data_IF_401425715308
#
_entry.id   IF_401425715308
#
_cell.length_a   1.000
_cell.length_b   1.000
_cell.length_c   1.000
_cell.angle_alpha   90.00
_cell.angle_beta   90.00
_cell.angle_gamma   90.00
#
_symmetry.space_group_name_H-M   'P 1'
#
loop_
_entity.id
_entity.type
_entity.pdbx_description
1 polymer ?
#
# COMPACT_ATOMS: atom_id res chain seq x y z
N UNK A 1 5.20 9.89 -4.23
CA UNK A 1 4.13 9.69 -2.19
C UNK A 1 2.66 10.09 -3.19
N UNK A 2 1.93 9.74 -2.87
CA UNK A 2 0.44 9.63 -2.48
C UNK A 2 -0.09 10.79 -1.47
N UNK A 3 -0.72 11.79 -1.63
CA UNK A 3 -1.10 12.88 -0.95
C UNK A 3 -2.24 14.01 -0.97
N UNK A 4 -2.81 14.46 -0.53
CA UNK A 4 -4.20 15.32 -0.45
C UNK A 4 -3.22 17.00 -1.07
N UNK A 5 -4.03 17.05 -2.13
CA UNK A 5 -3.89 18.59 -2.25
C UNK A 5 -4.80 19.93 -1.76
N UNK A 6 -4.74 21.15 -1.63
CA UNK A 6 -5.41 21.80 -1.27
C UNK A 6 -6.46 21.83 -2.43
N UNK A 7 -7.91 22.00 -3.08
CA UNK A 7 -8.42 22.61 -3.91
C UNK A 7 -9.04 23.54 -3.92
N UNK A 8 -9.35 24.44 -5.01
CA UNK A 8 -9.57 25.61 -5.49
C UNK A 8 -11.23 26.49 -4.66
N UNK A 9 -11.73 25.31 -3.69
CA UNK A 9 -13.03 25.36 -3.09
C UNK A 9 -12.67 25.02 -1.39
N UNK A 10 -11.30 25.19 -1.59
CA UNK A 10 -10.70 24.44 -0.05
C UNK A 10 -11.19 23.19 0.56
N UNK A 11 -11.23 22.81 0.08
CA UNK A 11 -11.23 21.03 0.09
C UNK A 11 -10.24 20.27 -0.36
N UNK A 12 -9.92 19.56 0.60
CA UNK A 12 -8.47 18.58 -0.37
C UNK A 12 -8.68 17.49 -1.08
N UNK A 13 -8.28 17.60 -2.21
CA UNK A 13 -7.63 16.61 -3.33
C UNK A 13 -6.95 16.09 -3.27
N UNK A 14 -7.18 14.59 -3.56
CA UNK A 14 -5.95 13.52 -3.29
C UNK A 14 -5.61 13.45 -4.54
N UNK A 15 -4.30 12.97 -4.59
CA UNK A 15 -3.05 13.00 -5.93
C UNK A 15 -2.00 12.50 -4.98
N UNK A 16 -0.86 12.37 -6.33
CA UNK A 16 0.50 11.71 -5.95
C UNK A 16 1.47 13.02 -6.69
N UNK A 17 2.76 13.13 -5.89
CA UNK A 17 3.99 14.10 -6.69
C UNK A 17 5.02 13.26 -6.52
N UNK A 18 5.64 13.52 -7.44
CA UNK A 18 7.17 13.55 -7.26
C UNK A 18 7.92 14.41 -7.12
N UNK A 19 8.81 14.39 -5.90
CA UNK A 19 9.43 15.51 -5.31
C UNK A 19 11.04 15.24 -5.45
N UNK A 20 11.88 16.28 -5.71
CA UNK A 20 13.40 16.15 -5.92
C UNK A 20 13.59 16.04 -4.15
N UNK A 21 15.30 16.32 -3.73
CA UNK A 21 15.41 16.00 -2.26
C UNK A 21 15.48 17.17 -1.71
N UNK A 22 15.41 17.89 -2.57
CA UNK A 22 15.01 19.30 -1.78
C UNK A 22 13.49 20.03 -1.28
N UNK A 23 12.32 18.72 -1.65
CA UNK A 23 10.89 18.80 -1.52
C UNK A 23 10.40 19.47 -2.57
N UNK A 24 11.08 19.88 -3.66
CA UNK A 24 10.30 20.70 -4.96
C UNK A 24 9.35 19.83 -5.53
N UNK A 25 7.88 20.11 -5.89
CA UNK A 25 7.45 19.28 -6.61
C UNK A 25 8.08 19.30 -8.33
N UNK A 26 8.38 18.11 -8.80
CA UNK A 26 9.37 17.76 -10.02
C UNK A 26 7.72 17.36 -10.84
N UNK A 27 6.78 16.96 -10.71
CA UNK A 27 5.62 16.10 -11.05
C UNK A 27 4.46 16.16 -10.47
N UNK A 28 2.95 16.07 -10.86
CA UNK A 28 1.89 15.72 -9.73
C UNK A 28 0.73 15.29 -10.95
N UNK A 29 0.45 14.11 -10.12
CA UNK A 29 -0.88 13.90 -10.76
C UNK A 29 -2.33 13.69 -9.93
N UNK A 30 -3.27 14.24 -10.55
CA UNK A 30 -4.41 14.33 -10.22
C UNK A 30 -5.73 14.16 -10.46
N UNK A 31 -6.10 12.51 -10.64
CA UNK A 31 -6.88 11.94 -11.17
C UNK A 31 -8.49 12.56 -11.29
N UNK A 32 -9.63 12.41 -11.64
CA UNK A 32 -10.66 12.83 -11.57
C UNK A 32 -11.36 11.60 -11.14
N UNK A 33 -11.17 11.63 -9.75
CA UNK A 33 -12.06 10.18 -9.03
C UNK A 33 -13.34 9.78 -9.79
N UNK A 34 -14.40 10.52 -9.70
CA UNK A 34 -15.64 10.76 -9.86
C UNK A 34 -15.72 10.21 -11.41
N UNK A 35 -14.73 10.55 -12.72
CA UNK A 35 -15.23 10.46 -14.00
C UNK A 35 -14.34 8.74 -13.95
N UNK A 36 -13.39 8.17 -13.23
CA UNK A 36 -12.52 6.99 -13.50
C UNK A 36 -13.43 5.31 -13.41
N UNK A 37 -14.53 5.65 -12.72
CA UNK A 37 -15.00 4.19 -12.76
C UNK A 37 -16.52 4.85 -13.01
N UNK A 38 -16.61 5.46 -13.81
CA UNK A 38 -18.05 5.54 -15.16
C UNK A 38 -19.00 5.41 -14.05
N UNK A 39 -19.46 6.13 -13.95
CA UNK A 39 -21.49 6.62 -13.37
C UNK A 39 -22.49 5.09 -12.81
N UNK A 40 -21.80 4.11 -12.66
CA UNK A 40 -22.47 2.94 -12.56
C UNK A 40 -21.42 3.00 -10.91
N UNK A 41 -22.48 2.75 -9.73
CA UNK A 41 -22.55 2.78 -8.47
C UNK A 41 -21.38 1.70 -7.91
N UNK A 42 -20.12 1.45 -8.36
CA UNK A 42 -19.07 1.03 -7.40
C UNK A 42 -18.81 1.89 -6.29
N UNK A 43 -20.29 1.13 -5.63
CA UNK A 43 -20.42 1.76 -4.04
C UNK A 43 -18.86 1.35 -3.73
N UNK A 44 -17.97 1.98 -2.98
CA UNK A 44 -17.12 1.49 -2.27
C UNK A 44 -17.58 0.54 -1.82
N UNK A 45 -16.62 -0.77 -1.35
CA UNK A 45 -17.37 -2.13 -0.82
C UNK A 45 -17.36 -1.74 0.80
N UNK A 46 -16.94 -0.39 1.17
CA UNK A 46 -17.30 -0.31 2.61
C UNK A 46 -17.70 1.02 3.25
N UNK A 47 -19.33 1.91 2.17
CA UNK A 47 -20.08 2.63 2.53
C UNK A 47 -19.48 3.93 2.04
N UNK A 48 -18.44 4.21 0.79
CA UNK A 48 -18.41 5.43 0.07
C UNK A 48 -18.69 6.08 -1.39
N UNK A 49 -18.59 7.22 -1.95
CA UNK A 49 -18.71 7.24 -2.92
C UNK A 49 -17.29 7.18 -3.74
N UNK A 50 -17.00 7.18 -5.33
CA UNK A 50 -15.85 6.85 -5.94
C UNK A 50 -15.04 8.41 -5.93
N UNK A 51 -16.23 9.33 -5.82
CA UNK A 51 -15.29 10.89 -5.78
C UNK A 51 -15.00 11.20 -3.90
N UNK A 52 -15.38 10.49 -3.06
CA UNK A 52 -14.86 10.76 -1.53
C UNK A 52 -14.01 9.77 -1.13
N UNK A 53 -12.93 8.33 -2.44
CA UNK A 53 -12.30 7.70 -2.31
C UNK A 53 -11.08 8.13 -1.81
N UNK A 54 -10.01 7.57 -1.27
CA UNK A 54 -8.33 8.10 -0.80
C UNK A 54 -7.93 7.22 -1.48
N UNK A 55 -6.51 7.98 -2.30
CA UNK A 55 -5.67 7.19 -2.83
C UNK A 55 -4.73 6.08 -1.49
N UNK A 56 -4.38 5.12 -2.17
CA UNK A 56 -3.46 4.73 -0.97
C UNK A 56 -2.19 4.26 -1.40
N UNK A 57 -2.10 3.29 -2.14
CA UNK A 57 -0.90 2.84 -2.65
C UNK A 57 -0.64 3.73 -4.14
N UNK A 58 0.64 3.97 -4.40
CA UNK A 58 1.41 4.26 -5.58
C UNK A 58 2.41 3.50 -6.25
N UNK A 59 2.92 3.27 -7.52
CA UNK A 59 3.64 2.62 -8.15
C UNK A 59 4.01 3.81 -9.52
N UNK A 60 5.49 4.04 -9.38
CA UNK A 60 5.74 4.92 -10.26
C UNK A 60 7.18 4.05 -11.30
N UNK A 61 6.86 4.04 -12.45
CA UNK A 61 7.38 3.54 -13.52
C UNK A 61 8.64 4.05 -13.89
N UNK A 62 9.46 3.28 -14.44
CA UNK A 62 10.54 4.27 -15.42
C UNK A 62 10.70 4.84 -16.51
N UNK A 63 9.58 4.67 -16.99
CA UNK A 63 8.56 5.76 -18.12
C UNK A 63 7.75 6.66 -17.88
N UNK A 64 7.83 6.75 -16.35
CA UNK A 64 7.13 7.68 -15.88
C UNK A 64 5.58 7.62 -15.94
N UNK A 65 5.17 6.26 -15.69
CA UNK A 65 3.55 5.94 -15.60
C UNK A 65 3.13 5.92 -14.22
N UNK A 66 2.24 5.71 -13.62
CA UNK A 66 2.19 6.15 -12.42
C UNK A 66 0.91 4.67 -12.12
N UNK A 67 0.97 4.20 -11.25
CA UNK A 67 -0.15 3.36 -10.84
C UNK A 67 -0.90 3.55 -9.72
N UNK A 68 -1.68 4.08 -9.32
CA UNK A 68 -2.17 4.56 -7.99
C UNK A 68 -3.22 3.40 -7.48
N UNK A 69 -3.77 3.14 -6.53
CA UNK A 69 -4.75 2.19 -5.63
C UNK A 69 -6.19 3.67 -5.44
N UNK A 70 -7.21 3.16 -5.83
CA UNK A 70 -8.29 4.18 -4.88
C UNK A 70 -9.10 3.23 -4.35
N UNK A 71 -8.96 3.39 -3.08
CA UNK A 71 -8.93 2.22 -1.93
C UNK A 71 -10.62 1.54 -1.98
N UNK A 72 -9.84 0.53 -1.50
CA UNK A 72 -11.72 -0.35 -2.12
C UNK A 72 -12.27 0.22 -3.27
N UNK A 73 -11.82 0.06 -3.89
CA UNK A 73 -12.28 0.85 -5.92
C UNK A 73 -11.89 -0.37 -6.48
N UNK A 74 -10.32 0.17 -6.82
CA UNK A 74 -9.82 -0.50 -7.53
C UNK A 74 -7.91 0.37 -8.07
N UNK A 75 -7.99 0.07 -9.20
CA UNK A 75 -6.20 0.36 -9.46
C UNK A 75 -6.71 0.98 -10.97
N UNK A 76 -5.64 2.18 -10.84
CA UNK A 76 -5.75 3.16 -12.38
C UNK A 76 -4.29 3.30 -12.50
N UNK A 77 -3.73 2.83 -13.94
CA UNK A 77 -2.73 3.55 -14.95
C UNK A 77 -3.04 4.97 -15.39
N UNK A 78 -1.86 5.59 -15.12
CA UNK A 78 -1.67 7.22 -15.70
C UNK A 78 -0.13 7.29 -16.26
N UNK A 79 0.12 7.69 -17.54
CA UNK A 79 1.48 7.72 -18.43
C UNK A 79 1.56 9.06 -17.31
N UNK A 80 3.13 9.71 -17.49
CA UNK A 80 3.68 10.70 -17.30
C UNK A 80 2.93 12.28 -17.07
N UNK A 81 2.06 12.19 -18.23
CA UNK A 81 1.26 13.36 -18.38
C UNK A 81 -0.15 13.26 -17.70
N UNK A 82 -0.36 12.68 -17.03
CA UNK A 82 -1.74 11.85 -16.05
C UNK A 82 -2.94 11.63 -17.06
N UNK A 83 -2.54 11.14 -18.31
CA UNK A 83 -3.64 10.42 -18.79
C UNK A 83 -4.05 9.23 -18.72
N UNK A 84 -5.32 8.44 -18.45
CA UNK A 84 -5.59 7.44 -17.81
C UNK A 84 -5.63 6.56 -18.92
N UNK A 85 -4.15 5.49 -18.31
CA UNK A 85 -4.42 4.82 -19.74
C UNK A 85 -5.24 3.61 -19.46
N UNK A 86 -5.55 2.88 -18.03
CA UNK A 86 -6.62 1.80 -17.89
C UNK A 86 -7.44 1.84 -16.65
N UNK A 87 -7.99 1.31 -16.11
CA UNK A 87 -8.70 1.14 -14.57
C UNK A 87 -9.41 -0.39 -14.83
N UNK A 88 -8.80 -0.85 -13.58
CA UNK A 88 -9.59 -2.09 -12.68
C UNK A 88 -10.28 -1.91 -11.62
N UNK A 89 -11.44 -1.95 -11.10
CA UNK A 89 -12.36 -2.10 -10.53
C UNK A 89 -12.56 -3.18 -9.84
N UNK A 90 -11.71 -3.45 -9.01
CA UNK A 90 -11.67 -5.32 -8.59
C UNK A 90 -12.20 -4.90 -6.86
N UNK A 91 -12.18 -4.17 -6.27
CA UNK A 91 -12.12 -3.50 -4.85
C UNK A 91 -10.59 -3.79 -4.51
N UNK A 92 -9.53 -3.58 -5.17
CA UNK A 92 -8.57 -3.29 -5.10
C UNK A 92 -7.93 -2.00 -3.87
N UNK A 93 -6.73 -2.58 -2.89
CA UNK A 93 -6.77 -1.35 -1.94
C UNK A 93 -5.47 -1.76 -1.79
N UNK A 94 -4.71 -0.79 -0.80
CA UNK A 94 -3.24 -0.71 0.14
C UNK A 94 -1.96 -0.53 -0.46
N UNK A 95 -1.34 -1.89 -1.01
CA UNK A 95 -0.07 -1.91 -1.99
C UNK A 95 -0.53 -1.89 -3.67
N UNK A 96 0.77 -1.85 -4.27
CA UNK A 96 1.14 -2.25 -5.83
C UNK A 96 2.69 -2.62 -5.33
N UNK A 97 3.12 -3.78 -5.49
CA UNK A 97 4.31 -4.13 -5.62
C UNK A 97 4.81 -4.97 -7.04
N UNK A 98 5.26 -4.58 -7.76
CA UNK A 98 5.89 -5.24 -9.05
C UNK A 98 7.08 -6.39 -9.14
N UNK A 99 6.30 -7.46 -9.81
CA UNK A 99 6.98 -8.51 -9.98
C UNK A 99 7.67 -8.21 -10.89
N UNK A 100 9.15 -9.49 -11.32
CA UNK A 100 10.09 -9.48 -12.47
C UNK A 100 9.58 -9.09 -14.17
N UNK A 101 8.50 -10.44 -13.85
CA UNK A 101 7.46 -10.38 -15.06
C UNK A 101 6.96 -8.77 -15.73
N UNK A 102 6.64 -7.67 -14.62
CA UNK A 102 6.42 -6.83 -15.04
C UNK A 102 4.55 -6.74 -14.33
N UNK A 103 4.34 -7.82 -13.92
CA UNK A 103 2.61 -7.93 -13.34
C UNK A 103 3.08 -7.34 -12.29
N UNK A 104 2.08 -6.90 -11.70
CA UNK A 104 1.94 -6.11 -10.10
C UNK A 104 0.92 -7.12 -9.08
N UNK A 105 1.69 -6.93 -7.99
CA UNK A 105 0.43 -8.04 -7.29
C UNK A 105 0.01 -6.58 -6.05
N UNK A 106 -1.62 -6.95 -6.02
CA UNK A 106 -2.01 -5.87 -5.33
C UNK A 106 -3.13 -6.63 -4.35
N UNK A 107 -3.61 -6.25 -2.93
CA UNK A 107 -4.45 -6.25 -2.00
C UNK A 107 -5.86 -6.52 -3.04
N UNK A 108 -6.90 -6.73 -2.60
CA UNK A 108 -7.88 -6.80 -2.90
C UNK A 108 -9.14 -7.42 -2.53
N UNK A 109 -10.47 -7.25 -2.25
CA UNK A 109 -11.45 -7.96 -1.70
C UNK A 109 -12.73 -7.95 -2.51
N UNK A 110 -13.60 -9.32 -2.12
CA UNK A 110 -14.49 -9.47 -2.65
C UNK A 110 -15.61 -8.59 -2.83
N UNK A 111 -16.30 -8.35 -3.82
CA UNK A 111 -17.33 -7.15 -4.06
C UNK A 111 -18.46 -7.19 -2.99
N UNK A 112 -18.66 -8.27 -2.23
CA UNK A 112 -19.70 -8.52 -1.47
C UNK A 112 -19.66 -9.33 -0.28
N UNK A 113 -20.06 -9.05 1.10
CA UNK A 113 -19.34 -10.02 1.86
C UNK A 113 -20.32 -11.56 1.70
N UNK A 114 -19.47 -12.33 1.86
CA UNK A 114 -19.28 -13.66 1.87
C UNK A 114 -18.92 -14.74 2.59
N UNK A 115 -19.88 -15.71 2.98
CA UNK A 115 -20.10 -16.83 4.26
C UNK A 115 -18.90 -18.03 3.36
N UNK A 116 -18.80 -18.05 2.38
CA UNK A 116 -18.42 -19.74 1.57
C UNK A 116 -18.19 -19.17 -0.08
N UNK A 117 -16.90 -20.55 -0.26
CA UNK A 117 -16.45 -20.50 -1.36
C UNK A 117 -16.79 -21.37 -2.49
N UNK A 118 -16.26 -21.71 -3.33
CA UNK A 118 -16.34 -23.31 -4.08
C UNK A 118 -15.56 -24.12 -3.09
N UNK A 119 -14.16 -24.07 -2.87
CA UNK A 119 -13.48 -24.68 -2.12
C UNK A 119 -14.07 -25.24 -0.67
N UNK A 120 -14.99 -23.88 -0.28
CA UNK A 120 -15.34 -23.98 1.55
C UNK A 120 -17.10 -23.92 1.11
N UNK A 121 -17.83 -24.66 0.92
CA UNK A 121 -19.50 -25.10 0.32
C UNK A 121 -20.24 -24.81 1.50
N UNK A 122 -19.59 -25.03 2.33
CA UNK A 122 -20.13 -25.35 3.84
C UNK A 122 -19.85 -24.03 5.28
N UNK A 123 -18.97 -23.02 4.42
CA UNK A 123 -18.13 -21.96 4.40
C UNK A 123 -17.37 -22.48 5.57
N UNK A 124 -16.59 -21.44 6.09
CA UNK A 124 -15.13 -21.61 6.73
C UNK A 124 -15.37 -21.73 8.33
N UNK A 125 -15.10 -23.28 8.67
CA UNK A 125 -15.54 -23.57 10.54
C UNK A 125 -15.47 -22.10 11.47
N UNK A 126 -15.87 -21.53 12.41
CA UNK A 126 -15.61 -20.86 12.88
C UNK A 126 -15.84 -19.66 12.72
N UNK A 127 -16.46 -18.77 11.04
CA UNK A 127 -16.61 -17.83 10.92
C UNK A 127 -18.35 -17.82 10.88
N UNK A 128 -19.21 -17.38 11.49
CA UNK A 128 -20.53 -17.77 11.22
C UNK A 128 -21.53 -16.78 10.56
N UNK A 129 -20.64 -15.31 10.25
CA UNK A 129 -21.58 -14.52 9.27
C UNK A 129 -20.67 -14.15 8.18
N UNK A 130 -21.26 -13.62 7.34
CA UNK A 130 -20.51 -13.46 5.84
C UNK A 130 -19.47 -12.36 5.95
N UNK A 131 -18.20 -12.33 5.09
CA UNK A 131 -17.28 -11.66 5.61
C UNK A 131 -16.71 -11.05 4.35
N UNK A 132 -15.52 -9.67 4.32
CA UNK A 132 -15.36 -9.48 3.00
C UNK A 132 -14.12 -10.48 2.98
N UNK A 133 -13.47 -11.21 1.91
CA UNK A 133 -13.02 -11.79 1.51
C UNK A 133 -11.58 -11.23 0.92
N UNK A 134 -10.73 -11.20 1.16
CA UNK A 134 -9.45 -10.75 0.78
C UNK A 134 -8.65 -11.45 -0.10
N UNK A 135 -8.11 -11.10 -1.41
CA UNK A 135 -7.55 -11.95 -2.65
C UNK A 135 -6.36 -11.40 -2.81
N UNK A 136 -5.27 -12.27 -3.18
CA UNK A 136 -3.89 -11.94 -3.62
C UNK A 136 -4.18 -11.68 -5.50
N UNK A 137 -4.31 -10.42 -5.71
CA UNK A 137 -4.57 -10.48 -7.11
C UNK A 137 -3.26 -10.23 -7.51
N UNK A 138 -3.06 -10.73 -9.01
CA UNK A 138 -1.88 -10.71 -9.81
C UNK A 138 -2.22 -10.05 -10.97
N UNK A 139 -2.29 -8.33 -11.66
CA UNK A 139 -2.22 -7.46 -12.69
C UNK A 139 -1.49 -7.47 -13.82
N UNK A 140 -2.04 -7.66 -14.72
CA UNK A 140 -0.82 -7.60 -16.18
C UNK A 140 -0.59 -5.85 -16.00
N UNK A 141 0.44 -5.56 -17.02
CA UNK A 141 0.80 -4.64 -17.82
C UNK A 141 -0.24 -3.53 -17.98
N UNK A 142 -0.93 -4.21 -18.92
CA UNK A 142 -2.50 -4.08 -19.42
C UNK A 142 -3.26 -3.83 -18.65
N UNK A 143 -3.63 -4.11 -17.66
CA UNK A 143 -5.02 -4.16 -16.32
C UNK A 143 -5.44 -5.54 -16.40
N UNK A 144 -5.24 -6.51 -17.08
CA UNK A 144 -6.07 -7.76 -16.87
C UNK A 144 -5.39 -8.47 -15.57
N UNK A 145 -6.91 -9.14 -14.90
CA UNK A 145 -6.49 -10.39 -13.86
C UNK A 145 -5.59 -11.42 -14.43
N UNK A 146 -4.35 -11.91 -13.69
CA UNK A 146 -3.77 -13.15 -14.43
C UNK A 146 -3.67 -14.56 -13.11
N UNK A 147 -4.18 -13.68 -11.78
CA UNK A 147 -4.09 -14.47 -10.98
C UNK A 147 -4.86 -14.24 -9.68
N UNK A 148 -5.85 -14.93 -9.15
CA UNK A 148 -6.81 -14.37 -8.09
C UNK A 148 -6.65 -15.62 -6.80
N UNK A 149 -5.80 -15.50 -5.57
CA UNK A 149 -5.90 -16.36 -4.55
C UNK A 149 -6.76 -15.86 -3.38
N UNK A 150 -7.44 -16.27 -2.44
CA UNK A 150 -8.07 -16.31 -1.72
C UNK A 150 -7.79 -16.51 -0.28
N UNK A 151 -7.12 -15.31 0.44
CA UNK A 151 -6.76 -15.50 1.73
C UNK A 151 -6.90 -16.11 2.56
N UNK A 152 -8.30 -16.39 2.91
CA UNK A 152 -8.77 -17.19 4.02
C UNK A 152 -8.60 -18.50 3.48
N UNK A 153 -9.00 -18.92 2.26
CA UNK A 153 -8.79 -20.65 1.73
C UNK A 153 -7.41 -20.86 1.85
N UNK A 154 -6.33 -20.11 1.77
CA UNK A 154 -4.75 -19.82 1.96
C UNK A 154 -4.51 -20.09 3.78
N UNK A 155 -5.51 -19.19 4.64
CA UNK A 155 -4.81 -19.67 5.77
C UNK A 155 -5.81 -21.12 6.36
N UNK A 156 -6.91 -21.54 6.19
CA UNK A 156 -7.78 -22.66 6.13
C UNK A 156 -6.62 -23.83 5.89
N UNK A 157 -6.31 -23.69 4.32
CA UNK A 157 -5.56 -24.58 4.36
C UNK A 157 -4.55 -25.23 4.51
N UNK A 158 -3.52 -24.48 5.54
CA UNK A 158 -2.25 -24.29 6.17
C UNK A 158 -2.42 -24.39 7.41
N UNK A 159 -3.71 -24.78 7.87
CA UNK A 159 -4.31 -25.09 9.78
C UNK A 159 -3.81 -23.61 10.33
N UNK A 160 -3.43 -22.32 9.98
CA UNK A 160 -3.98 -21.28 10.18
C UNK A 160 -5.13 -20.60 10.22
N UNK A 161 -6.15 -21.03 10.25
CA UNK A 161 -7.49 -20.74 11.30
C UNK A 161 -7.65 -19.91 12.08
N UNK A 162 -6.35 -20.34 13.39
CA UNK A 162 -6.73 -20.03 14.61
C UNK A 162 -6.48 -18.92 14.64
N UNK A 163 -5.79 -17.98 13.53
CA UNK A 163 -5.18 -16.22 13.68
C UNK A 163 -7.02 -15.71 12.95
N UNK A 164 -7.55 -16.33 12.42
CA UNK A 164 -8.53 -15.75 11.81
C UNK A 164 -9.64 -15.34 13.40
N UNK A 165 -9.87 -16.51 14.01
CA UNK A 165 -10.47 -16.34 14.96
C UNK A 165 -9.73 -15.49 16.35
N UNK A 166 -8.57 -15.58 16.03
CA UNK A 166 -8.23 -14.11 17.25
C UNK A 166 -8.32 -13.28 16.94
N UNK A 167 -8.77 -12.61 15.41
CA UNK A 167 -8.92 -10.80 14.53
C UNK A 167 -10.44 -11.08 15.42
N UNK A 168 -11.02 -12.33 15.19
CA UNK A 168 -12.09 -12.13 15.72
C UNK A 168 -12.87 -11.42 17.50
N UNK A 169 -11.96 -12.16 18.14
CA UNK A 169 -11.58 -11.76 19.76
C UNK A 169 -11.11 -10.11 19.67
N UNK A 170 -10.77 -9.54 19.05
CA UNK A 170 -9.99 -8.03 18.81
C UNK A 170 -11.00 -7.26 18.35
N UNK A 171 -12.95 -7.75 18.10
CA UNK A 171 -13.64 -6.91 17.65
C UNK A 171 -13.60 -6.32 16.05
N UNK A 172 -13.14 -7.33 15.31
CA UNK A 172 -12.54 -7.27 13.94
C UNK A 172 -14.15 -8.02 13.20
N UNK A 173 -14.62 -8.32 13.63
CA UNK A 173 -16.05 -9.13 13.66
C UNK A 173 -17.08 -8.25 14.12
N UNK A 174 -16.65 -7.25 14.84
CA UNK A 174 -17.97 -6.34 15.48
C UNK A 174 -19.19 -5.81 13.97
N UNK A 175 -20.61 -5.81 14.08
CA UNK A 175 -21.22 -5.87 13.10
C UNK A 175 -21.38 -5.06 12.14
N UNK A 176 -20.48 -4.46 12.27
CA UNK A 176 -20.29 -3.16 10.84
C UNK A 176 -18.95 -3.60 9.80
N UNK A 177 -17.88 -4.33 10.55
CA UNK A 177 -16.91 -4.43 9.44
C UNK A 177 -16.60 -5.67 8.79
N UNK A 178 -17.13 -7.18 9.55
CA UNK A 178 -16.64 -8.26 8.78
C UNK A 178 -15.19 -8.79 7.90
N UNK A 179 -14.25 -7.84 8.69
CA UNK A 179 -12.96 -7.66 7.71
C UNK A 179 -11.95 -8.53 8.42
N UNK A 180 -11.53 -9.91 8.32
CA UNK A 180 -11.49 -10.57 9.55
C UNK A 180 -9.81 -10.76 8.97
N UNK A 181 -9.31 -10.62 7.60
CA UNK A 181 -7.71 -10.22 7.61
C UNK A 181 -7.31 -8.91 7.41
N UNK A 182 -8.07 -8.02 6.87
CA UNK A 182 -7.43 -6.71 6.36
C UNK A 182 -6.30 -7.15 5.81
N UNK A 183 -6.01 -7.56 4.73
CA UNK A 183 -4.52 -7.16 3.75
C UNK A 183 -3.92 -6.22 3.46
N UNK A 184 -3.11 -5.85 3.65
CA UNK A 184 -2.43 -4.57 3.41
C UNK A 184 -1.30 -4.03 2.68
N UNK A 185 -0.62 -5.91 2.43
CA UNK A 185 0.78 -5.69 1.66
C UNK A 185 0.85 -7.31 1.25
N UNK A 186 1.53 -7.16 -0.03
CA UNK A 186 2.04 -8.49 -0.90
C UNK A 186 2.71 -7.70 -1.87
N UNK A 187 4.22 -8.65 -1.37
CA UNK A 187 5.56 -8.30 -1.95
C UNK A 187 6.12 -9.39 -2.55
N UNK A 188 6.36 -10.00 -3.47
CA UNK A 188 6.97 -11.35 -4.61
C UNK A 188 8.22 -10.75 -4.31
N UNK A 189 9.23 -12.30 -3.75
CA UNK A 189 10.14 -12.43 -3.57
C UNK A 189 11.15 -11.64 -5.42
N UNK A 190 12.20 -11.27 -4.99
CA UNK A 190 13.15 -10.81 -6.61
C UNK A 190 14.27 -12.03 -6.87
N UNK A 191 14.93 -12.30 -7.86
CA UNK A 191 15.93 -13.22 -7.99
C UNK A 191 16.96 -13.02 -7.41
N UNK A 192 16.97 -11.28 -7.69
CA UNK A 192 18.25 -10.56 -7.17
C UNK A 192 18.34 -10.74 -5.53
N UNK A 193 18.01 -11.61 -4.79
CA UNK A 193 17.74 -11.91 -3.35
C UNK A 193 17.77 -12.82 -2.97
N UNK A 194 16.84 -14.05 -4.31
CA UNK A 194 16.18 -15.29 -3.52
C UNK A 194 17.45 -16.02 -3.09
N UNK A 195 18.92 -15.77 -3.58
CA UNK A 195 19.51 -16.82 -2.54
C UNK A 195 20.13 -16.58 -1.21
N UNK A 196 19.85 -15.26 -1.15
CA UNK A 196 19.90 -15.10 0.28
C UNK A 196 18.61 -15.39 1.41
N UNK A 197 17.40 -16.48 0.77
CA UNK A 197 16.67 -17.03 1.80
C UNK A 197 16.25 -18.59 1.82
N UNK A 198 17.05 -19.31 2.34
CA UNK A 198 17.20 -20.49 1.70
C UNK A 198 15.78 -21.02 2.06
N UNK A 199 15.07 -20.34 2.40
CA UNK A 199 13.20 -21.11 2.56
C UNK A 199 12.35 -20.67 1.61
N UNK A 200 12.91 -19.94 0.62
CA UNK A 200 12.45 -18.99 -0.10
C UNK A 200 12.69 -19.16 -1.83
N UNK A 201 11.93 -18.68 -2.61
CA UNK A 201 11.62 -19.05 -4.00
C UNK A 201 11.55 -17.82 -4.56
N UNK A 202 12.11 -17.58 -5.70
CA UNK A 202 11.75 -16.24 -6.49
C UNK A 202 10.39 -16.32 -6.81
N UNK A 203 9.62 -15.54 -6.95
CA UNK A 203 8.61 -14.81 -6.89
C UNK A 203 7.47 -15.75 -5.48
N UNK A 204 7.72 -15.99 -4.34
CA UNK A 204 7.03 -16.59 -3.36
C UNK A 204 6.86 -15.38 -3.05
N UNK A 205 5.52 -15.23 -2.29
CA UNK A 205 4.88 -13.93 -1.87
C UNK A 205 4.95 -13.70 -0.34
N UNK A 206 5.43 -12.47 0.00
CA UNK A 206 5.55 -12.16 1.40
C UNK A 206 4.08 -11.04 1.67
N UNK A 207 3.67 -11.76 2.85
CA UNK A 207 1.88 -11.26 2.63
C UNK A 207 1.67 -10.70 4.27
N UNK A 208 1.09 -9.46 4.57
CA UNK A 208 1.16 -8.74 5.86
C UNK A 208 -0.89 -8.89 5.88
N UNK A 209 -1.23 -9.64 6.65
CA UNK A 209 -2.62 -9.32 7.62
C UNK A 209 -3.06 -8.43 8.66
N UNK A 210 -3.00 -7.49 8.75
CA UNK A 210 -3.56 -6.91 9.85
C UNK A 210 -4.00 -6.99 10.66
N UNK A 211 -5.54 -7.43 10.49
CA UNK A 211 -5.85 -7.85 11.70
C UNK A 211 -5.49 -8.73 12.49
N UNK A 212 -5.04 -10.11 12.02
CA UNK A 212 -4.54 -11.08 12.64
C UNK A 212 -3.10 -10.67 13.79
N UNK A 213 -2.03 -10.01 12.99
CA UNK A 213 -0.98 -9.39 13.49
C UNK A 213 -0.22 -10.58 13.01
N UNK A 214 -0.97 -10.68 11.75
CA UNK A 214 0.45 -11.75 10.77
C UNK A 214 0.99 -11.32 10.03
N UNK A 215 2.50 -11.58 9.59
CA UNK A 215 3.02 -11.62 8.08
C UNK A 215 3.22 -13.35 7.52
N UNK A 216 3.40 -13.36 6.98
CA UNK A 216 3.79 -14.85 6.24
C UNK A 216 4.26 -14.76 4.64
N UNK A 217 4.63 -15.78 4.27
CA UNK A 217 5.49 -15.84 2.64
C UNK A 217 4.95 -17.52 2.43
N UNK A 218 4.29 -17.35 1.11
CA UNK A 218 3.47 -18.39 0.67
C UNK A 218 4.10 -18.50 -1.12
N UNK A 219 4.17 -19.54 -1.43
CA UNK A 219 4.25 -19.97 -2.94
C UNK A 219 2.69 -19.90 -3.39
N UNK A 220 2.53 -18.69 -4.45
CA UNK A 220 1.38 -18.21 -5.15
C UNK A 220 0.90 -19.32 -5.94
N UNK A 221 1.82 -20.59 -6.67
CA UNK A 221 1.05 -21.16 -7.31
C UNK A 221 0.73 -22.74 -6.99
N UNK A 222 0.58 -22.49 -5.58
CA UNK A 222 -0.02 -23.70 -5.24
C UNK A 222 -0.49 -23.64 -3.57
N UNK A 223 -0.62 -22.21 -3.09
CA UNK A 223 -1.12 -21.71 -1.75
C UNK A 223 -0.51 -22.11 -0.56
N UNK A 224 0.96 -22.61 -0.62
CA UNK A 224 1.44 -23.18 0.78
C UNK A 224 2.06 -22.29 1.35
N UNK A 225 1.47 -21.92 2.25
CA UNK A 225 2.78 -20.92 3.25
C UNK A 225 3.90 -22.03 4.03
N UNK A 226 5.59 -21.29 3.38
CA UNK A 226 6.56 -21.70 3.58
C UNK A 226 7.03 -20.94 5.36
N UNK A 227 6.39 -19.75 5.65
CA UNK A 227 6.92 -19.33 6.90
C UNK A 227 5.53 -18.35 7.08
N UNK A 228 5.84 -18.06 8.62
CA UNK A 228 5.10 -16.99 9.08
C UNK A 228 5.59 -16.35 10.37
N UNK A 229 5.02 -15.32 10.64
CA UNK A 229 5.65 -14.62 11.82
C UNK A 229 3.83 -14.02 12.48
N UNK A 230 4.09 -14.03 13.43
CA UNK A 230 2.60 -13.64 14.74
C UNK A 230 3.44 -12.61 16.10
N UNK A 231 2.24 -12.77 16.44
CA UNK A 231 2.33 -11.58 17.69
C UNK A 231 2.68 -13.39 18.62
N UNK A 232 3.85 -13.66 18.82
CA UNK A 232 4.25 -14.91 19.64
C UNK A 232 4.09 -14.59 20.99
N UNK A 233 4.53 -15.54 22.15
CA UNK A 233 4.23 -15.09 23.43
C UNK A 233 5.63 -13.91 24.34
N UNK A 234 6.18 -13.63 23.87
CA UNK A 234 7.35 -12.48 24.37
C UNK A 234 6.94 -11.29 23.89
N UNK A 235 6.99 -9.95 24.74
CA UNK A 235 6.16 -8.63 24.70
C UNK A 235 6.77 -7.78 23.77
N UNK A 236 8.43 -8.31 23.03
CA UNK A 236 9.23 -8.14 22.80
C UNK A 236 9.12 -8.02 20.91
N UNK A 237 8.76 -8.85 20.70
CA UNK A 237 8.49 -9.63 18.92
C UNK A 237 6.91 -10.01 18.74
N UNK A 238 5.90 -8.86 19.48
CA UNK A 238 4.58 -9.13 19.00
C UNK A 238 4.47 -7.68 17.68
N UNK A 239 3.83 -7.96 16.65
CA UNK A 239 3.53 -7.00 15.61
C UNK A 239 1.83 -6.72 16.23
N UNK A 240 1.77 -5.59 16.28
CA UNK A 240 0.66 -4.98 16.61
C UNK A 240 -0.10 -3.93 14.86
N UNK A 241 -0.87 -4.51 14.32
CA UNK A 241 -1.80 -3.51 13.48
C UNK A 241 -0.02 -3.35 12.66
N UNK A 242 0.45 -4.11 11.99
CA UNK A 242 1.55 -3.70 11.14
C UNK A 242 1.11 -3.44 9.47
N UNK A 243 2.27 -3.24 8.88
CA UNK A 243 1.90 -2.82 7.68
C UNK A 243 3.45 -3.08 6.73
N UNK A 244 3.31 -2.83 5.40
CA UNK A 244 4.70 -3.03 4.35
C UNK A 244 5.74 -4.05 5.09
N UNK A 245 5.54 -5.12 4.91
CA UNK A 245 6.86 -5.78 4.96
C UNK A 245 7.31 -5.86 3.75
N UNK A 246 8.85 -5.91 3.73
CA UNK A 246 9.84 -6.03 2.79
C UNK A 246 11.11 -6.80 2.86
N UNK A 247 11.58 -7.66 1.86
CA UNK A 247 12.35 -8.81 1.84
C UNK A 247 13.70 -7.46 1.72
N UNK A 248 14.45 -7.46 2.92
CA UNK A 248 15.76 -6.31 2.99
C UNK A 248 17.23 -6.86 2.25
N UNK A 249 17.43 -8.60 2.19
CA UNK A 249 18.74 -8.97 2.06
C UNK A 249 19.29 -9.38 3.41
N UNK A 250 19.95 -10.28 3.02
CA UNK A 250 21.09 -11.39 3.84
C UNK A 250 19.81 -11.97 5.16
N UNK A 251 18.77 -12.54 4.21
CA UNK A 251 17.45 -13.23 4.79
C UNK A 251 17.06 -12.60 5.88
N UNK A 252 16.62 -11.32 5.91
CA UNK A 252 16.11 -10.35 6.66
C UNK A 252 14.67 -9.87 6.04
N UNK A 253 13.52 -9.77 6.68
CA UNK A 253 12.66 -9.21 6.38
C UNK A 253 12.25 -8.25 7.27
N UNK A 254 11.91 -6.97 6.97
CA UNK A 254 11.67 -5.63 7.73
C UNK A 254 10.14 -5.76 7.83
N UNK A 255 9.77 -5.28 8.59
CA UNK A 255 8.38 -4.93 8.95
C UNK A 255 7.71 -3.50 9.55
N UNK A 256 7.03 -2.78 9.35
CA UNK A 256 6.63 -1.42 9.76
C UNK A 256 5.19 -1.59 10.43
N UNK A 257 5.74 -1.95 12.21
CA UNK A 257 4.95 -2.50 13.03
C UNK A 257 4.33 -0.95 14.21
N UNK A 258 3.05 -1.03 13.60
CA UNK A 258 2.44 0.76 14.19
C UNK A 258 2.33 0.51 15.23
N UNK A 259 2.84 -0.91 15.89
CA UNK A 259 2.19 -0.10 17.81
C UNK A 259 1.21 0.35 18.45
N UNK A 260 0.40 0.24 17.13
CA UNK A 260 -0.99 1.11 17.66
C UNK A 260 -1.50 0.46 18.77
N UNK A 261 -1.44 1.86 19.69
CA UNK A 261 -2.14 1.63 21.52
C UNK A 261 -2.95 2.98 21.89
N UNK A 262 -3.98 3.01 20.84
CA UNK A 262 -5.19 3.48 21.14
C UNK A 262 -5.30 4.86 21.43
N UNK A 263 -3.83 4.99 21.84
CA UNK A 263 -3.87 6.97 21.74
C UNK A 263 -3.44 7.53 20.81
N UNK A 264 -3.83 9.04 20.56
CA UNK A 264 -3.51 9.49 19.36
C UNK A 264 -1.63 9.93 18.76
N UNK A 265 -1.08 9.67 19.95
CA UNK A 265 0.52 9.70 20.02
C UNK A 265 1.66 8.93 20.49
N UNK A 266 0.61 7.23 20.55
CA UNK A 266 1.22 6.05 20.54
C UNK A 266 2.33 6.22 22.00
N UNK A 267 1.87 6.76 23.26
CA UNK A 267 2.68 7.09 24.33
C UNK A 267 2.13 5.90 24.90
N UNK A 268 1.67 5.19 25.18
CA UNK A 268 1.67 4.22 25.75
C UNK A 268 2.51 3.08 25.50
N UNK A 269 2.79 2.47 24.05
CA UNK A 269 3.92 1.61 23.80
C UNK A 269 5.02 2.08 22.72
N UNK A 270 5.23 3.50 22.85
CA UNK A 270 6.96 4.17 22.43
C UNK A 270 6.74 4.45 21.17
N UNK A 271 5.40 4.57 20.04
CA UNK A 271 5.66 4.70 19.06
C UNK A 271 5.74 3.50 17.98
N UNK A 272 5.71 3.83 16.66
CA UNK A 272 5.67 2.99 15.51
C UNK A 272 7.02 2.23 15.30
N UNK A 273 7.31 1.39 15.16
CA UNK A 273 8.88 0.96 14.85
C UNK A 273 9.07 -0.04 13.63
N UNK A 274 10.69 -0.29 13.27
CA UNK A 274 10.47 -1.22 12.26
C UNK A 274 11.59 -2.24 13.12
N UNK A 275 10.70 -3.84 12.50
CA UNK A 275 11.34 -4.54 13.22
C UNK A 275 11.93 -6.09 11.92
N UNK A 276 12.72 -6.54 12.32
CA UNK A 276 13.37 -7.22 11.17
C UNK A 276 13.12 -8.80 11.83
N UNK A 277 12.74 -10.03 11.01
CA UNK A 277 12.44 -11.41 11.36
C UNK A 277 13.47 -11.88 10.22
N UNK A 278 14.26 -13.19 10.87
CA UNK A 278 15.25 -13.84 9.58
C UNK A 278 14.58 -14.99 10.17
N UNK A 279 14.11 -15.54 9.16
CA UNK A 279 13.02 -16.69 9.15
C UNK A 279 13.60 -17.94 9.59
N UNK A 280 14.94 -18.38 9.21
CA UNK A 280 15.98 -19.65 9.18
C UNK A 280 16.61 -19.49 10.40
N UNK A 281 16.70 -18.44 10.99
CA UNK A 281 17.36 -18.20 12.29
C UNK A 281 16.60 -17.83 13.57
N UNK A 282 14.96 -18.10 13.11
CA UNK A 282 14.25 -17.29 13.92
C UNK A 282 14.61 -16.15 14.98
N UNK A 283 15.04 -15.16 14.33
CA UNK A 283 16.29 -14.47 15.06
C UNK A 283 15.06 -13.03 14.70
N UNK A 284 15.00 -12.23 15.40
CA UNK A 284 14.27 -11.13 15.83
C UNK A 284 15.24 -10.16 16.16
N UNK A 285 15.13 -8.72 15.63
CA UNK A 285 15.61 -7.39 16.05
C UNK A 285 14.90 -6.16 15.40
N UNK A 286 15.35 -4.95 16.67
CA UNK A 286 14.69 -3.39 16.42
C UNK A 286 15.57 -3.09 15.10
N UNK A 287 15.31 -2.84 14.14
CA UNK A 287 16.32 -1.78 13.36
C UNK A 287 15.92 -0.05 13.97
N UNK A 288 14.47 0.16 14.25
CA UNK A 288 14.05 1.40 14.55
C UNK A 288 12.45 1.23 15.75
N UNK A 289 12.46 2.37 16.66
CA UNK A 289 13.41 3.52 17.01
C UNK A 289 15.40 2.94 17.75
N UNK A 290 16.30 3.47 17.44
CA UNK A 290 17.59 3.61 18.11
C UNK A 290 17.37 4.38 19.22
N UNK A 291 18.45 4.58 20.06
CA UNK A 291 18.45 5.22 21.84
C UNK A 291 18.85 6.40 21.15
N UNK A 292 18.88 7.03 20.21
CA UNK A 292 18.94 8.17 19.56
C UNK A 292 18.06 8.68 18.17
N UNK A 293 16.78 7.87 17.93
CA UNK A 293 16.00 8.53 17.46
C UNK A 293 14.75 9.12 17.67
N UNK A 294 13.86 10.11 17.39
CA UNK A 294 12.63 10.65 17.43
C UNK A 294 11.96 9.65 17.17
N UNK A 295 10.65 9.16 18.08
CA UNK A 295 9.74 8.51 17.91
C UNK A 295 8.86 8.86 17.03
N UNK A 296 8.37 8.00 16.24
CA UNK A 296 7.52 8.39 14.96
C UNK A 296 6.15 7.70 15.38
N UNK A 297 5.22 8.36 15.01
CA UNK A 297 3.67 6.97 15.68
C UNK A 297 2.85 7.75 14.42
N UNK A 298 1.87 5.61 13.58
CA UNK A 298 1.00 6.36 12.78
C UNK A 298 0.36 5.21 13.15
N UNK A 299 -0.98 5.23 13.66
CA UNK A 299 -1.54 4.23 13.89
C UNK A 299 -2.27 3.68 13.43
N UNK A 300 -2.16 3.61 11.76
CA UNK A 300 -2.75 3.08 10.58
C UNK A 300 -2.04 3.24 9.25
N UNK A 301 -1.76 2.49 8.55
CA UNK A 301 -0.76 3.05 7.46
C UNK A 301 0.50 2.94 7.48
N UNK A 302 1.76 3.97 7.18
CA UNK A 302 2.82 3.76 7.57
C UNK A 302 3.48 2.52 6.21
N UNK A 303 4.75 3.21 5.65
CA UNK A 303 5.93 2.71 5.20
C UNK A 303 6.86 3.02 5.19
N UNK A 304 7.71 1.95 4.82
CA UNK A 304 9.17 1.88 4.78
C UNK A 304 10.38 1.74 3.56
N UNK A 305 11.34 2.37 3.47
CA UNK A 305 11.87 0.83 2.43
C UNK A 305 13.79 1.23 3.35
N UNK A 306 14.30 -0.08 2.80
CA UNK A 306 15.29 0.29 3.10
C UNK A 306 16.01 0.77 1.55
N UNK A 307 17.70 1.86 2.23
CA UNK A 307 17.66 2.18 0.77
C UNK A 307 19.09 1.90 0.68
N UNK A 308 19.82 1.72 -0.43
CA UNK A 308 21.34 1.16 -1.04
C UNK A 308 22.13 2.23 -0.12
N UNK A 309 21.96 2.77 0.26
CA UNK A 309 22.85 3.47 1.69
C UNK A 309 22.92 3.17 3.08
N UNK A 310 21.99 2.40 3.11
CA UNK A 310 21.60 2.12 3.97
C UNK A 310 20.69 2.39 5.53
N UNK A 311 20.56 3.41 5.05
CA UNK A 311 19.61 4.77 5.47
C UNK A 311 18.03 3.55 5.44
N UNK A 312 16.86 4.19 6.20
CA UNK A 312 15.81 3.72 6.16
C UNK A 312 15.00 5.25 5.99
N UNK A 313 13.93 4.79 4.88
CA UNK A 313 12.40 5.94 4.38
C UNK A 313 11.40 5.37 4.89
N UNK A 314 11.10 6.61 6.39
CA UNK A 314 9.91 6.49 6.76
C UNK A 314 8.72 7.49 6.44
N UNK A 315 7.90 6.77 6.09
CA UNK A 315 5.97 7.54 6.21
C UNK A 315 5.78 7.54 7.49
N UNK A 316 6.01 8.27 8.38
CA UNK A 316 4.76 8.77 9.13
C UNK A 316 3.65 9.43 8.56
N UNK A 317 2.49 8.46 8.52
CA UNK A 317 1.31 8.92 7.41
C UNK A 317 0.03 9.67 8.62
N UNK A 318 0.18 9.53 9.83
CA UNK A 318 -0.16 10.53 10.55
C UNK A 318 0.20 11.67 10.93
N UNK A 319 1.54 11.70 10.83
CA UNK A 319 1.93 12.93 10.77
C UNK A 319 2.55 13.83 9.85
N UNK A 320 1.68 13.23 8.71
CA UNK A 320 2.12 14.06 7.02
C UNK A 320 3.27 14.50 7.26
N UNK A 321 4.31 13.36 7.16
CA UNK A 321 5.44 13.71 6.84
C UNK A 321 6.31 12.40 6.52
N UNK A 322 7.42 12.28 5.66
CA UNK A 322 8.53 11.35 5.46
C UNK A 322 9.91 11.57 5.62
N UNK A 323 10.44 10.59 6.48
CA UNK A 323 11.85 11.10 6.77
C UNK A 323 13.38 10.03 6.17
N UNK A 324 14.49 10.75 5.85
CA UNK A 324 15.48 9.12 5.91
C UNK A 324 15.47 9.46 7.49
N UNK A 325 16.04 8.08 8.07
CA UNK A 325 16.86 7.73 9.22
C UNK A 325 18.47 7.08 8.90
N UNK A 326 19.74 7.30 9.43
CA UNK A 326 20.83 6.83 9.28
C UNK A 326 20.31 5.32 10.43
N UNK A 327 20.93 3.84 9.62
CA UNK A 327 20.90 2.51 10.84
C UNK A 327 21.11 3.63 11.98
N UNK A 328 22.02 4.68 12.86
CA UNK A 328 21.82 5.23 14.16
C UNK A 328 20.79 5.56 14.56
N UNK A 329 19.67 6.00 13.50
CA UNK A 329 18.30 6.27 13.88
C UNK A 329 18.56 8.07 13.95
N UNK A 330 19.23 8.69 13.67
CA UNK A 330 19.29 10.11 13.17
C UNK A 330 18.39 10.16 11.97
N UNK A 331 17.98 11.55 11.88
CA UNK A 331 16.95 12.16 10.84
C UNK A 331 18.40 12.65 9.95
N UNK A 332 18.44 12.67 8.90
CA UNK A 332 18.99 13.56 8.02
C UNK A 332 18.19 13.93 6.50
N UNK A 333 17.00 13.70 6.78
CA UNK A 333 16.40 14.42 5.78
C UNK A 333 15.08 14.08 6.19
N UNK A 334 14.00 15.30 5.83
CA UNK A 334 13.20 15.36 6.01
C UNK A 334 11.76 15.79 5.25
N UNK A 335 10.77 15.38 4.78
CA UNK A 335 9.47 16.17 4.38
C UNK A 335 8.55 16.43 4.98
N UNK A 336 7.85 17.67 4.96
CA UNK A 336 6.34 17.99 5.75
C UNK A 336 5.53 18.15 5.24
N UNK A 337 4.29 18.23 4.96
CA UNK A 337 3.18 18.17 4.49
C UNK A 337 2.76 19.66 5.09
N UNK A 338 2.58 20.53 4.14
CA UNK A 338 1.62 21.84 4.49
C UNK A 338 0.51 21.56 5.48
N UNK A 339 0.54 21.80 6.49
CA UNK A 339 -0.53 21.82 7.85
C UNK A 339 -2.14 22.43 7.18
N UNK A 340 -2.99 21.60 7.34
CA UNK A 340 -4.32 22.16 7.04
C UNK A 340 -4.72 23.39 8.02
N UNK A 341 -4.59 23.02 8.94
CA UNK A 341 -4.53 24.28 10.53
C UNK A 341 -3.33 24.15 11.23
N UNK A 342 -3.67 24.84 12.63
CA UNK A 342 -2.52 24.53 13.94
C UNK A 342 -2.50 22.68 14.10
N UNK A 343 -4.05 22.06 13.95
CA UNK A 343 -3.74 20.95 14.43
C UNK A 343 -4.26 19.83 13.87
N UNK A 344 -4.29 19.88 12.57
CA UNK A 344 -4.36 19.39 11.55
C UNK A 344 -3.43 19.24 10.62
N UNK A 345 -2.86 17.93 10.06
CA UNK A 345 -2.48 17.70 8.92
C UNK A 345 -2.84 16.92 7.68
N UNK A 346 -2.63 16.96 6.21
CA UNK A 346 -3.01 15.96 5.39
C UNK A 346 -2.12 14.81 5.52
N UNK A 347 -2.98 13.49 5.86
CA UNK A 347 -1.99 11.86 5.44
C UNK A 347 -0.94 12.20 3.82
N UNK A 348 0.00 11.07 4.27
CA UNK A 348 0.67 11.05 3.55
C UNK A 348 0.60 9.33 3.66
N UNK A 349 -0.08 8.95 2.38
CA UNK A 349 -0.29 7.31 2.53
C UNK A 349 0.96 6.60 2.46
N UNK A 350 1.76 7.12 1.79
CA UNK A 350 3.10 6.63 1.58
C UNK A 350 3.70 7.30 0.37
N UNK A 351 5.43 7.15 0.92
CA UNK A 351 6.46 7.40 0.34
C UNK A 351 8.10 6.62 -0.15
N UNK A 352 8.21 6.63 -1.40
CA UNK A 352 9.18 5.94 -2.29
C UNK A 352 10.19 6.57 -2.38
N UNK A 353 11.29 6.14 -2.12
CA UNK A 353 12.43 7.03 -3.22
C UNK A 353 12.48 5.98 -4.36
N UNK A 354 12.32 6.65 -5.60
CA UNK A 354 12.90 6.09 -6.80
C UNK A 354 14.83 6.85 -7.12
N UNK A 355 15.44 6.08 -8.07
CA UNK A 355 16.74 6.27 -8.29
C UNK A 355 16.54 7.14 -9.46
N UNK A 356 15.90 8.04 -10.07
CA UNK A 356 15.75 9.04 -10.83
C UNK A 356 16.61 10.28 -11.14
N UNK A 357 17.07 10.29 -11.55
CA UNK A 357 17.87 11.67 -12.67
C UNK A 357 16.65 12.48 -13.26
N UNK A 358 17.17 13.75 -13.50
CA UNK A 358 16.47 14.74 -13.95
C UNK A 358 16.39 14.77 -15.39
N UNK A 359 17.43 13.67 -15.76
CA UNK A 359 17.09 13.43 -17.56
C UNK A 359 16.57 12.48 -17.70
N UNK A 360 16.35 11.56 -16.78
CA UNK A 360 15.59 10.54 -17.27
C UNK A 360 13.70 10.65 -17.07
N UNK A 361 13.29 11.83 -15.96
CA UNK A 361 12.41 12.38 -15.93
C UNK A 361 12.11 13.34 -17.20
N UNK A 362 13.03 13.92 -18.13
CA UNK A 362 13.00 14.88 -18.82
C UNK A 362 12.09 14.30 -20.66
N UNK A 363 12.76 12.91 -20.13
CA UNK A 363 12.46 11.79 -21.10
C UNK A 363 11.52 11.21 -21.25
N UNK A 364 10.42 11.44 -20.15
CA UNK A 364 9.13 11.04 -20.31
C UNK A 364 8.39 11.46 -20.87
N UNK A 365 7.70 10.11 -22.25
CA UNK A 365 6.48 10.89 -23.23
C UNK A 365 5.38 10.67 -22.48
N UNK A 366 4.16 11.52 -23.00
CA UNK A 366 2.93 11.33 -23.10
C UNK A 366 2.03 10.32 -24.07
N UNK A 367 1.76 9.96 -23.80
CA UNK A 367 0.61 9.04 -24.55
C UNK A 367 -0.33 10.21 -25.20
N UNK A 368 0.12 9.81 -26.65
CA UNK A 368 -0.40 10.84 -27.62
C UNK A 368 -2.24 10.94 -27.25
N UNK A 369 -2.62 11.93 -26.78
CA UNK A 369 -4.00 11.79 -26.61
C UNK A 369 -4.76 12.89 -28.00
N UNK A 370 -5.12 12.27 -28.87
CA UNK A 370 -6.25 13.01 -30.19
C UNK A 370 -6.16 14.29 -29.86
N UNK A 371 -6.07 15.18 -29.90
CA UNK A 371 -5.59 16.97 -29.81
C UNK A 371 -7.08 16.93 -30.12
N UNK A 372 -8.03 17.36 -29.35
CA UNK A 372 -9.47 17.70 -29.71
C UNK A 372 -8.76 18.87 -30.55
N UNK A 373 -8.95 18.89 -31.90
CA UNK A 373 -8.77 20.15 -32.66
C UNK A 373 -10.29 21.16 -33.03
N UNK A 374 -9.76 22.39 -30.99
CA UNK A 374 -10.87 23.13 -31.49
C UNK A 374 -9.75 23.83 -30.53
N UNK A 375 -8.80 25.11 -32.14
CA UNK A 375 -8.57 26.11 -31.93
C UNK A 375 -9.97 27.08 -32.55
N UNK A 376 -9.83 28.33 -31.92
CA UNK A 376 -10.84 29.08 -32.07
C UNK A 376 -10.44 30.04 -33.47
N UNK A 377 -10.98 29.90 -34.23
CA UNK A 377 -10.76 30.49 -35.63
C UNK A 377 -10.95 32.11 -35.34
N UNK A 378 -9.71 32.74 -35.49
CA UNK A 378 -9.58 34.19 -35.38
C UNK A 378 -10.07 34.55 -37.04
N UNK A 379 -11.33 34.53 -37.03
CA UNK A 379 -11.74 35.43 -37.96
C UNK A 379 -12.81 36.58 -37.64
N UNK A 380 -12.53 37.30 -36.97
CA UNK A 380 -13.51 38.67 -36.99
C UNK A 380 -12.59 40.28 -36.86
N UNK A 381 -11.75 40.29 -37.53
CA UNK A 381 -11.57 42.06 -37.80
C UNK A 381 -12.30 42.38 -39.15
N UNK A 382 -13.03 43.13 -38.68
CA UNK A 382 -13.42 44.53 -39.44
C UNK A 382 -14.70 44.66 -39.65
N UNK A 383 -15.65 45.65 -39.61
CA UNK A 383 -16.44 46.64 -40.04
C UNK A 383 -16.78 47.71 -39.14
N UNK A 384 -16.32 48.27 -38.82
CA UNK A 384 -16.79 50.21 -39.56
C UNK A 384 -18.46 50.53 -38.77
N UNK A 385 -18.76 51.17 -37.70
CA UNK A 385 -19.06 52.67 -37.95
C UNK A 385 -18.96 52.50 -36.71
#
# INVERSE_FOLDING_TARGET
MSSWKWGASGGLEPGAKLIDHRGRTVREWHPDRGALFGGSAVETLKGGLPATAKFHGSHLLPNGDLLLVLNYIGLLRMDACGDVEWTLGEGIHHSIDQAEDGSFWVPATSAERRAKTERYPNGFPGVDTPVWMDRLLQVSDEGDVLNDINVLEVLYDNGLERYVRKAYGRGAFTDDNGDPTHLNDIEPLPSSLADEYPMFETGDLLVSLKHPNLVLVLDPASGAVKWHADSGPSDVHHLIQQHDPDFMGDGWIGVFDNQDDFTNRGTMLGGSRILAFRPHTDSVRVLFPTPRSDSIYTQNRGKWQHLDNGNMLLTESNGGRVLEVTPGGRAVWEWIRDPHSASRVPFVTSGTRYDLTREDVAEWSCSASEASSNAPNSDDEQRTE
#
